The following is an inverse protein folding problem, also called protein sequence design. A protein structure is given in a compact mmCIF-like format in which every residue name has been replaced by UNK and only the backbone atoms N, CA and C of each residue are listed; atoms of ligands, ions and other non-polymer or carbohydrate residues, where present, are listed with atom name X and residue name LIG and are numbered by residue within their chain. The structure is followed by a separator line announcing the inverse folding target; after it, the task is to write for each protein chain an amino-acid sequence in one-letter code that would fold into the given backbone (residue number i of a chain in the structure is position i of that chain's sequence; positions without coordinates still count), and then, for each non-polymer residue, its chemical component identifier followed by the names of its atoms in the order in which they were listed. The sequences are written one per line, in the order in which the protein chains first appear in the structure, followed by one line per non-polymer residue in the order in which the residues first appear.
data_IF_371024196499
#
_entry.id   IF_371024196499
#
_cell.length_a   1.000
_cell.length_b   1.000
_cell.length_c   1.000
_cell.angle_alpha   90.00
_cell.angle_beta   90.00
_cell.angle_gamma   90.00
#
_symmetry.space_group_name_H-M   'P 1'
#
loop_
_entity.id
_entity.type
_entity.pdbx_description
1 polymer ?
#
# COMPACT_ATOMS: atom_id res chain seq x y z
N UNK A 1 -15.53 -11.70 -16.81
CA UNK A 1 -15.02 -10.53 -17.34
C UNK A 1 -14.03 -10.65 -16.86
N UNK A 2 -12.46 -9.64 -17.03
CA UNK A 2 -11.56 -9.10 -16.67
C UNK A 2 -11.62 -7.70 -15.73
N UNK A 3 -11.34 -7.06 -15.08
CA UNK A 3 -11.42 -6.11 -14.38
C UNK A 3 -9.84 -5.33 -13.85
N UNK A 4 -9.64 -4.23 -15.04
CA UNK A 4 -8.57 -3.65 -14.68
C UNK A 4 -7.92 -3.55 -13.08
N UNK A 5 -6.82 -3.62 -12.85
CA UNK A 5 -6.44 -3.56 -11.26
C UNK A 5 -5.07 -2.32 -11.90
N UNK A 6 -5.52 -0.92 -10.94
CA UNK A 6 -4.42 0.74 -11.27
C UNK A 6 -3.40 0.12 -10.08
N UNK A 7 -2.75 1.01 -10.14
CA UNK A 7 -1.52 1.65 -9.05
C UNK A 7 -1.95 2.82 -9.05
N UNK A 8 -2.48 3.61 -7.95
CA UNK A 8 -3.12 5.18 -7.86
C UNK A 8 -1.83 5.75 -6.87
N UNK A 9 -1.35 6.82 -6.82
CA UNK A 9 -1.01 7.82 -6.16
C UNK A 9 -1.66 9.08 -5.68
N UNK A 10 -1.66 9.22 -4.38
CA UNK A 10 -2.85 10.21 -3.66
C UNK A 10 -0.92 10.97 -3.16
N UNK A 11 -1.29 12.39 -3.35
CA UNK A 11 -0.50 13.91 -2.57
C UNK A 11 -0.66 13.48 -0.76
N UNK A 12 0.34 13.18 -0.32
CA UNK A 12 0.02 13.40 1.19
C UNK A 12 -0.55 15.00 1.33
N UNK A 13 -1.55 14.79 2.95
CA UNK A 13 -1.80 15.98 2.71
C UNK A 13 -1.07 16.76 3.88
N UNK A 14 -0.75 15.71 4.94
CA UNK A 14 0.27 15.68 5.73
C UNK A 14 1.70 14.65 5.67
N UNK A 15 2.96 15.06 5.22
CA UNK A 15 3.96 14.18 4.88
C UNK A 15 4.17 14.06 6.87
N UNK A 16 4.69 12.45 6.06
CA UNK A 16 5.38 12.04 7.33
C UNK A 16 6.91 12.78 7.43
N UNK A 17 7.29 13.32 8.72
CA UNK A 17 8.27 14.10 9.37
C UNK A 17 9.35 13.35 9.18
N UNK A 18 9.14 12.02 9.36
CA UNK A 18 10.15 10.79 9.74
C UNK A 18 10.74 10.25 8.64
N UNK A 19 10.13 10.22 7.38
CA UNK A 19 10.25 9.79 5.72
C UNK A 19 11.10 11.57 5.19
N UNK A 20 11.76 10.85 4.13
CA UNK A 20 12.31 11.60 3.04
C UNK A 20 11.51 12.03 1.88
N UNK A 21 11.33 13.34 1.37
CA UNK A 21 9.98 13.51 0.71
C UNK A 21 10.50 13.87 -0.95
N UNK A 22 9.52 13.67 -2.04
CA UNK A 22 8.71 13.40 -1.59
C UNK A 22 8.53 12.41 -1.67
N UNK A 23 6.91 12.05 -0.90
CA UNK A 23 6.27 10.47 -0.36
C UNK A 23 4.79 10.97 -1.04
N UNK A 24 4.07 9.66 -1.90
CA UNK A 24 3.05 9.71 -2.14
C UNK A 24 2.01 8.29 -1.16
N UNK A 25 0.78 8.28 -1.11
CA UNK A 25 -0.19 7.14 -0.70
C UNK A 25 -0.40 6.35 -1.26
N UNK A 26 0.34 5.09 -1.56
CA UNK A 26 0.47 4.72 -2.95
C UNK A 26 -1.13 3.52 -2.49
N UNK A 27 -1.82 3.10 -3.27
CA UNK A 27 -3.03 2.06 -3.30
C UNK A 27 -3.21 1.52 -4.94
N UNK A 28 -3.91 0.34 -4.45
CA UNK A 28 -4.56 -0.63 -5.85
C UNK A 28 -5.93 0.46 -5.93
N UNK A 29 -6.28 0.19 -6.71
CA UNK A 29 -7.52 0.73 -7.22
C UNK A 29 -8.17 -0.05 -8.61
N UNK A 30 -9.30 -1.12 -7.91
CA UNK A 30 -10.10 -1.71 -8.99
C UNK A 30 -11.44 -1.17 -9.20
N UNK A 31 -11.94 -0.65 -10.07
CA UNK A 31 -13.18 0.43 -10.75
C UNK A 31 -14.49 -1.00 -10.29
N UNK A 32 -15.47 -0.64 -10.00
CA UNK A 32 -16.77 -1.29 -10.26
C UNK A 32 -17.13 -1.86 -11.92
N UNK A 33 -17.16 -2.86 -12.31
CA UNK A 33 -17.57 -3.36 -13.28
C UNK A 33 -19.09 -2.64 -14.17
N UNK A 34 -19.11 -1.83 -15.02
CA UNK A 34 -20.58 -1.29 -15.96
C UNK A 34 -21.08 0.24 -14.39
N UNK A 35 -20.21 0.34 -13.75
CA UNK A 35 -20.67 1.53 -13.06
C UNK A 35 -20.01 2.96 -13.60
N UNK A 36 -21.35 3.73 -13.99
CA UNK A 36 -20.77 4.78 -14.83
C UNK A 36 -20.24 6.05 -14.12
N UNK A 37 -19.82 6.44 -12.71
CA UNK A 37 -19.19 7.09 -12.08
C UNK A 37 -18.14 6.64 -12.17
N UNK A 38 -17.61 5.65 -12.04
CA UNK A 38 -15.97 4.90 -12.31
C UNK A 38 -15.92 5.03 -10.88
N UNK A 39 -16.79 4.63 -9.92
CA UNK A 39 -16.23 4.34 -8.34
C UNK A 39 -15.63 2.92 -8.22
N UNK A 40 -14.62 2.53 -7.63
CA UNK A 40 -14.22 0.94 -7.29
C UNK A 40 -13.44 1.13 -5.52
N UNK A 41 -12.88 0.21 -5.70
CA UNK A 41 -12.47 -0.51 -4.04
C UNK A 41 -11.15 -0.15 -4.31
N UNK A 42 -10.74 0.29 -3.39
CA UNK A 42 -9.31 0.27 -2.97
C UNK A 42 -8.88 -0.32 -2.29
N UNK A 43 -7.18 -1.13 -1.91
CA UNK A 43 -6.77 -1.79 -1.35
C UNK A 43 -5.19 -0.96 -1.01
N UNK A 44 -5.12 -1.10 0.06
CA UNK A 44 -3.68 -0.20 0.97
C UNK A 44 -3.51 -0.77 2.41
N UNK A 45 -2.41 -0.20 3.12
CA UNK A 45 -2.15 -0.10 4.41
C UNK A 45 -2.53 1.46 4.66
N UNK A 46 -2.89 1.61 5.94
CA UNK A 46 -3.53 2.43 6.70
C UNK A 46 -2.19 2.40 7.82
N UNK A 47 -2.13 3.81 8.85
CA UNK A 47 -1.38 3.51 9.92
C UNK A 47 -0.05 4.35 9.98
N UNK A 48 0.67 4.24 10.51
CA UNK A 48 2.02 5.39 10.75
C UNK A 48 3.20 4.29 11.37
N UNK A 49 4.42 5.03 11.22
CA UNK A 49 5.42 4.50 11.83
C UNK A 49 6.08 4.07 13.59
N UNK A 50 4.89 5.01 14.10
CA UNK A 50 4.76 4.53 15.19
C UNK A 50 3.55 3.80 16.15
N UNK A 51 2.46 3.45 15.62
CA UNK A 51 1.48 2.89 15.72
C UNK A 51 1.61 1.41 14.34
N UNK A 52 2.51 1.19 13.66
CA UNK A 52 2.36 0.16 12.62
C UNK A 52 1.52 0.74 11.65
N UNK A 53 1.35 -0.24 10.73
CA UNK A 53 0.54 0.08 9.48
C UNK A 53 -0.23 -1.78 9.60
N UNK A 54 -1.78 -1.43 9.12
CA UNK A 54 -2.72 -2.58 8.72
C UNK A 54 -3.30 -2.21 7.51
N UNK A 55 -3.05 -3.74 6.57
CA UNK A 55 -4.37 -3.69 5.55
C UNK A 55 -5.92 -3.32 5.55
N UNK A 56 -6.17 -2.51 4.69
CA UNK A 56 -7.48 -2.04 4.56
C UNK A 56 -7.72 -2.27 3.31
N UNK A 57 -9.32 -2.00 2.97
CA UNK A 57 -9.92 -1.97 1.76
C UNK A 57 -11.48 -1.15 2.10
N UNK A 58 -11.36 -0.29 1.33
CA UNK A 58 -12.75 0.43 1.11
C UNK A 58 -13.22 0.86 -0.42
N UNK A 59 -14.61 0.96 -0.02
CA UNK A 59 -15.34 2.14 -1.90
C UNK A 59 -14.62 3.53 -1.61
N UNK A 60 -14.19 3.56 -3.24
CA UNK A 60 -13.45 5.11 -3.36
C UNK A 60 -14.36 5.57 -4.73
N UNK A 61 -14.85 6.67 -4.64
CA UNK A 61 -14.97 7.60 -6.25
C UNK A 61 -13.71 7.61 -7.49
N UNK A 62 -14.05 7.54 -8.34
CA UNK A 62 -12.91 7.33 -9.26
C UNK A 62 -11.72 8.62 -8.67
N UNK A 63 -10.69 7.66 -8.87
CA UNK A 63 -9.36 8.54 -8.36
C UNK A 63 -9.00 9.41 -8.45
N UNK A 64 -9.15 9.90 -10.05
CA UNK A 64 -8.99 11.69 -10.75
C UNK A 64 -10.25 12.67 -10.48
N UNK A 65 -11.07 12.48 -9.54
CA UNK A 65 -12.05 12.81 -9.12
C UNK A 65 -11.88 13.62 -7.65
N UNK A 66 -10.73 13.15 -7.06
CA UNK A 66 -10.07 13.82 -5.57
C UNK A 66 -8.80 14.76 -6.04
N UNK A 67 -8.69 15.73 -4.79
CA UNK A 67 -8.10 17.10 -5.33
C UNK A 67 -6.49 16.16 -5.54
N UNK A 68 -6.65 15.14 -3.95
CA UNK A 68 -5.12 14.72 -3.78
C UNK A 68 -4.57 13.71 -5.08
N UNK A 69 -5.12 13.30 -5.95
CA UNK A 69 -4.69 12.46 -7.13
C UNK A 69 -3.39 12.71 -8.10
N UNK A 70 -2.46 12.30 -7.92
CA UNK A 70 -0.92 12.56 -8.53
C UNK A 70 -1.00 11.76 -9.92
N UNK A 71 -1.37 10.87 -9.96
CA UNK A 71 -0.80 9.82 -10.84
C UNK A 71 -1.51 8.20 -10.68
N UNK A 72 -1.87 7.46 -11.76
CA UNK A 72 -2.46 6.45 -11.71
C UNK A 72 -1.85 5.56 -13.00
N UNK A 73 -1.17 4.29 -12.46
CA UNK A 73 -0.74 3.26 -13.84
C UNK A 73 -1.69 1.80 -14.04
N UNK A 74 -1.94 2.01 -14.86
CA UNK A 74 -2.54 0.20 -15.05
C UNK A 74 -1.52 -1.19 -14.88
N UNK A 75 -1.92 -1.67 -13.96
CA UNK A 75 -0.63 -3.00 -13.51
C UNK A 75 -0.75 -3.70 -14.55
N UNK A 76 -2.36 -4.40 -14.56
CA UNK A 76 -2.91 -5.18 -15.35
C UNK A 76 -4.18 -6.02 -15.32
N UNK A 77 -4.72 -6.63 -15.06
CA UNK A 77 -5.60 -7.36 -14.69
C UNK A 77 -6.34 -8.78 -14.36
N UNK A 78 -7.18 -8.61 -13.72
CA UNK A 78 -7.84 -10.01 -13.01
C UNK A 78 -9.11 -10.36 -13.44
N UNK A 79 -9.36 -11.51 -13.30
CA UNK A 79 -10.71 -12.37 -13.59
C UNK A 79 -11.64 -12.07 -12.52
N UNK A 80 -12.88 -11.65 -12.75
CA UNK A 80 -13.81 -11.32 -12.02
C UNK A 80 -14.02 -12.42 -11.48
N UNK A 81 -14.41 -13.54 -11.86
CA UNK A 81 -14.16 -14.59 -10.74
C UNK A 81 -13.65 -14.87 -9.68
N UNK A 82 -12.52 -14.03 -9.98
CA UNK A 82 -11.02 -14.18 -8.19
C UNK A 82 -11.01 -13.09 -7.83
N UNK A 83 -11.95 -11.87 -7.85
CA UNK A 83 -12.35 -10.82 -7.30
C UNK A 83 -13.97 -10.90 -6.06
N UNK A 84 -14.32 -9.75 -5.14
CA UNK A 84 -13.06 -9.82 -4.16
C UNK A 84 -12.11 -10.82 -3.62
N UNK A 85 -12.59 -12.28 -3.85
CA UNK A 85 -12.43 -13.06 -2.27
C UNK A 85 -11.23 -13.00 -2.60
N UNK A 86 -10.65 -14.04 -3.36
CA UNK A 86 -9.15 -14.05 -3.91
C UNK A 86 -8.14 -13.35 -3.71
N UNK A 87 -8.53 -12.28 -4.76
CA UNK A 87 -7.74 -11.07 -4.11
C UNK A 87 -7.42 -10.22 -2.79
N UNK A 88 -8.31 -10.22 -1.56
CA UNK A 88 -8.21 -9.83 -0.65
C UNK A 88 -7.65 -11.00 0.28
N UNK A 89 -7.92 -12.14 0.03
CA UNK A 89 -7.29 -13.43 0.43
C UNK A 89 -5.36 -13.13 0.42
N UNK A 90 -5.29 -12.92 -0.57
CA UNK A 90 -3.57 -13.00 -1.10
C UNK A 90 -3.12 -12.04 -0.42
N UNK A 91 -3.98 -10.46 -0.67
CA UNK A 91 -3.69 -9.30 -0.38
C UNK A 91 -3.55 -9.36 1.80
N UNK A 92 -4.30 -10.29 2.73
CA UNK A 92 -4.56 -9.96 3.76
C UNK A 92 -3.33 -10.98 3.77
N UNK A 93 -2.67 -11.64 3.81
CA UNK A 93 -1.11 -12.65 3.85
C UNK A 93 -0.17 -11.95 3.54
N UNK A 94 -0.17 -10.57 3.19
CA UNK A 94 1.37 -10.31 3.04
C UNK A 94 0.77 -9.49 4.61
N UNK A 95 2.60 -9.24 5.01
CA UNK A 95 2.46 -8.64 6.37
C UNK A 95 2.43 -7.17 5.79
N UNK A 96 1.95 -6.00 6.54
CA UNK A 96 2.41 -4.97 6.42
C UNK A 96 3.28 -4.54 7.09
N UNK A 97 3.26 -3.33 6.94
CA UNK A 97 4.41 -2.43 7.30
C UNK A 97 4.51 -2.68 9.04
N UNK A 98 5.44 -3.15 9.51
CA UNK A 98 4.90 -3.07 11.25
C UNK A 98 5.47 -2.11 12.04
N UNK A 99 4.80 -1.49 12.85
CA UNK A 99 5.67 -0.61 14.03
C UNK A 99 7.52 -0.52 13.36
N UNK A 100 7.97 0.88 13.09
CA UNK A 100 9.25 0.81 12.84
C UNK A 100 10.02 1.93 13.93
N UNK A 101 9.25 2.66 14.76
CA UNK A 101 9.52 3.73 16.09
C UNK A 101 8.91 3.41 16.64
N UNK A 102 9.43 3.86 17.78
CA UNK A 102 8.46 4.21 19.03
C UNK A 102 9.49 5.45 20.18
N UNK A 103 8.27 5.75 20.63
CA UNK A 103 9.16 6.77 21.99
C UNK A 103 9.98 6.10 23.26
N UNK A 104 10.57 6.36 23.31
CA UNK A 104 12.14 5.83 24.03
C UNK A 104 11.95 6.77 25.20
N UNK A 105 11.83 6.24 26.57
CA UNK A 105 12.24 7.36 27.37
C UNK A 105 12.90 7.31 28.15
N UNK A 106 14.14 6.97 27.74
CA UNK A 106 15.38 7.41 28.43
C UNK A 106 16.17 8.32 27.50
N UNK A 107 15.58 8.73 26.61
CA UNK A 107 16.15 9.81 25.46
C UNK A 107 15.19 11.22 25.18
N UNK A 108 13.90 10.62 25.66
CA UNK A 108 12.76 11.50 25.66
C UNK A 108 12.50 11.71 24.21
N UNK A 109 12.88 10.55 22.96
CA UNK A 109 12.59 11.00 21.82
C UNK A 109 11.93 10.09 21.37
N UNK A 110 11.33 9.95 20.49
CA UNK A 110 10.59 9.10 18.97
C UNK A 110 11.69 8.41 18.49
N UNK A 111 11.95 7.39 18.75
CA UNK A 111 13.68 6.87 17.68
C UNK A 111 13.29 5.50 16.97
N UNK A 112 14.01 4.90 15.93
CA UNK A 112 13.82 4.13 15.04
C UNK A 112 14.16 2.59 16.23
N UNK A 113 12.80 1.59 15.85
CA UNK A 113 12.47 0.38 16.65
C UNK A 113 13.07 -0.73 15.26
N UNK A 114 13.18 -1.97 15.81
CA UNK A 114 13.19 -2.82 14.86
C UNK A 114 11.91 -3.38 15.06
N UNK A 115 11.53 -4.79 14.27
CA UNK A 115 10.48 -4.98 13.84
C UNK A 115 10.02 -5.65 15.24
N UNK A 116 10.48 -6.69 15.98
CA UNK A 116 10.22 -6.80 17.02
C UNK A 116 9.93 -5.68 17.90
N UNK A 117 10.32 -4.68 18.16
CA UNK A 117 9.84 -3.86 19.13
C UNK A 117 11.57 -3.31 19.46
N UNK A 118 12.62 -4.36 19.56
CA UNK A 118 13.75 -3.94 20.85
C UNK A 118 14.36 -2.33 19.68
N UNK A 119 15.26 -1.98 20.40
CA UNK A 119 16.08 -0.90 19.61
C UNK A 119 17.41 -0.93 19.27
N UNK A 120 18.04 -0.45 17.97
CA UNK A 120 19.17 -0.19 17.53
C UNK A 120 20.47 -0.14 18.77
N UNK A 121 21.44 -0.94 18.50
CA UNK A 121 22.70 -0.23 19.41
C UNK A 121 23.00 0.95 18.54
N UNK A 122 24.46 1.44 19.74
CA UNK A 122 24.46 3.01 18.67
C UNK A 122 24.98 2.89 17.37
N UNK A 123 25.57 1.55 17.47
CA UNK A 123 26.39 1.93 16.25
C UNK A 123 25.87 0.63 15.28
N UNK A 124 24.89 0.16 15.58
CA UNK A 124 24.07 -0.77 14.41
C UNK A 124 23.64 0.08 13.10
N UNK A 125 23.70 -0.69 11.85
CA UNK A 125 23.28 0.01 11.15
C UNK A 125 21.87 -0.21 11.12
N UNK A 126 20.56 0.68 10.68
CA UNK A 126 19.31 0.70 11.18
C UNK A 126 18.58 0.11 9.82
N UNK A 127 17.60 -0.56 9.79
CA UNK A 127 16.80 -0.79 8.59
C UNK A 127 16.21 -0.06 8.20
N UNK A 128 15.62 -0.17 6.60
CA UNK A 128 15.13 0.97 6.21
C UNK A 128 13.71 0.72 6.11
N UNK A 129 13.18 2.06 6.42
CA UNK A 129 11.43 2.38 6.76
C UNK A 129 11.21 2.31 5.27
N UNK A 130 9.80 1.32 5.34
CA UNK A 130 9.10 1.41 4.31
C UNK A 130 7.56 1.68 4.99
N UNK A 131 6.57 2.04 4.20
CA UNK A 131 5.49 2.69 4.16
C UNK A 131 4.49 1.58 3.48
N UNK A 132 3.49 2.18 2.60
CA UNK A 132 2.38 2.03 1.71
C UNK A 132 2.98 1.34 0.30
N UNK A 133 3.21 2.87 0.01
CA UNK A 133 4.24 2.71 -1.30
C UNK A 133 5.35 1.36 -1.68
N UNK A 134 6.39 1.26 -0.63
CA UNK A 134 7.12 -0.07 -0.65
C UNK A 134 6.63 -1.03 -0.01
N UNK A 135 4.76 -1.33 0.50
CA UNK A 135 4.19 -2.66 0.44
C UNK A 135 3.50 -3.02 -1.10
N UNK A 136 2.84 -1.78 -1.54
CA UNK A 136 2.93 -1.80 -2.87
C UNK A 136 3.14 -2.40 -3.77
N UNK A 137 4.69 -1.88 -3.99
CA UNK A 137 5.63 -2.01 -4.96
C UNK A 137 6.07 -3.61 -5.35
N UNK A 138 6.98 -3.45 -3.56
CA UNK A 138 7.56 -4.95 -3.66
C UNK A 138 7.04 -5.71 -3.00
N UNK A 139 5.83 -5.66 -2.05
CA UNK A 139 5.04 -6.68 -2.36
C UNK A 139 3.72 -7.16 -2.42
N UNK A 140 2.80 -6.09 -2.84
CA UNK A 140 1.78 -6.10 -3.39
C UNK A 140 1.83 -6.99 -4.64
N UNK A 141 2.35 -6.16 -5.46
CA UNK A 141 2.05 -6.32 -7.14
C UNK A 141 3.01 -7.64 -7.19
N UNK A 142 3.99 -8.25 -6.55
CA UNK A 142 4.69 -9.16 -7.36
C UNK A 142 3.53 -10.51 -6.56
N UNK A 143 3.25 -10.34 -5.36
CA UNK A 143 2.32 -11.61 -4.89
C UNK A 143 0.96 -11.57 -5.85
N UNK A 144 0.76 -10.79 -6.06
CA UNK A 144 -0.55 -11.04 -7.20
C UNK A 144 0.33 -11.68 -8.38
N UNK A 145 1.24 -11.06 -8.89
CA UNK A 145 1.69 -11.84 -10.06
C UNK A 145 1.95 -13.35 -9.68
N UNK A 146 2.87 -13.59 -8.90
CA UNK A 146 3.04 -15.01 -8.06
C UNK A 146 1.63 -15.81 -8.11
N UNK A 147 0.82 -15.47 -7.36
CA UNK A 147 -0.52 -16.00 -7.38
C UNK A 147 -1.11 -16.32 -8.82
N UNK A 148 -0.88 -15.63 -9.96
CA UNK A 148 -1.55 -15.87 -11.13
C UNK A 148 -2.41 -14.80 -11.08
N UNK A 149 -2.71 -13.79 -10.05
CA UNK A 149 -3.85 -13.18 -10.04
C UNK A 149 -3.68 -11.79 -11.05
N UNK A 150 -2.78 -11.51 -11.43
CA UNK A 150 -2.65 -10.22 -12.58
C UNK A 150 -1.71 -10.47 -13.31
N UNK A 151 -2.58 -10.97 -14.47
CA UNK A 151 -1.66 -10.86 -15.91
C UNK A 151 -1.65 -9.72 -16.60
N UNK A 152 -0.32 -9.44 -16.83
CA UNK A 152 0.32 -8.24 -17.43
C UNK A 152 -0.62 -7.86 -18.65
N UNK A 153 -1.04 -6.72 -19.11
CA UNK A 153 -1.67 -6.77 -20.73
C UNK A 153 -0.27 -6.73 -22.07
N UNK A 154 0.65 -8.04 -22.13
CA UNK A 154 0.89 -8.43 -23.35
C UNK A 154 0.48 -9.52 -23.74
N UNK A 155 0.10 -10.00 -24.98
CA UNK A 155 0.16 -10.56 -25.71
C UNK A 155 -0.69 -11.62 -25.56
N UNK A 156 -2.10 -11.67 -26.36
CA UNK A 156 -2.04 -12.47 -27.68
C UNK A 156 -3.01 -11.50 -28.82
#
# INVERSE_FOLDING_TARGET
MAIPVFKVKYNLSIPDPFMSQPRHHTVLFLPIPADPSGSGTIHHVIGDLVSGMSYACRAEPRPESLETFHSRKLLGYINEKDYPKVFKDVLKRLDPPPKQRSFRVETMRIEQCKADGSWYEEREEKDRMWKCTEWIEEKAVPALVEAGLLTCGGGI
#
